data_IF_537913784345
#
_entry.id   IF_537913784345
#
_cell.length_a   1.000
_cell.length_b   1.000
_cell.length_c   1.000
_cell.angle_alpha   90.00
_cell.angle_beta   90.00
_cell.angle_gamma   90.00
#
_symmetry.space_group_name_H-M   'P 1'
#
loop_
_entity.id
_entity.type
_entity.pdbx_description
1 polymer ?
#
# COMPACT_ATOMS: atom_id res chain seq x y z
N UNK A 1 16.57 -61.48 -20.45
CA UNK A 1 16.53 -59.69 -20.85
C UNK A 1 15.33 -58.77 -20.84
N UNK A 2 14.24 -59.97 -20.24
CA UNK A 2 12.86 -58.95 -19.96
C UNK A 2 12.33 -57.76 -18.73
N UNK A 3 13.39 -58.49 -17.51
CA UNK A 3 13.51 -58.18 -16.34
C UNK A 3 14.31 -56.27 -16.29
N UNK A 4 15.45 -56.57 -16.89
CA UNK A 4 16.14 -55.63 -16.83
C UNK A 4 15.55 -54.19 -17.67
N UNK A 5 14.65 -54.30 -18.77
CA UNK A 5 13.91 -52.97 -19.75
C UNK A 5 12.62 -53.05 -18.10
N UNK A 6 11.99 -53.50 -17.70
CA UNK A 6 10.96 -53.31 -17.01
C UNK A 6 11.83 -52.55 -15.57
N UNK A 7 12.99 -52.60 -15.38
CA UNK A 7 13.78 -52.25 -14.05
C UNK A 7 14.28 -50.70 -14.65
N UNK A 8 14.26 -50.50 -15.87
CA UNK A 8 14.93 -49.37 -16.47
C UNK A 8 13.63 -48.15 -16.67
N UNK A 9 12.67 -49.48 -17.33
CA UNK A 9 10.70 -48.36 -17.58
C UNK A 9 10.52 -47.81 -15.89
N UNK A 10 10.63 -48.78 -14.67
CA UNK A 10 10.24 -47.93 -13.47
C UNK A 10 11.51 -47.13 -12.86
N UNK A 11 12.95 -47.20 -13.50
CA UNK A 11 13.56 -45.96 -12.43
C UNK A 11 13.39 -44.96 -13.64
N UNK A 12 12.63 -44.79 -15.11
CA UNK A 12 12.89 -44.13 -16.04
C UNK A 12 11.24 -43.07 -15.40
N UNK A 13 10.23 -43.94 -14.57
CA UNK A 13 9.11 -43.34 -14.68
C UNK A 13 9.56 -42.73 -12.98
N UNK A 14 9.81 -43.50 -12.32
CA UNK A 14 10.66 -42.56 -10.82
C UNK A 14 11.07 -41.36 -11.34
N UNK A 15 11.83 -41.72 -12.21
CA UNK A 15 12.76 -39.80 -12.39
C UNK A 15 12.32 -38.75 -12.99
N UNK A 16 10.75 -39.32 -14.02
CA UNK A 16 10.31 -38.70 -14.67
C UNK A 16 9.55 -38.31 -13.39
N UNK A 17 9.06 -38.96 -12.68
CA UNK A 17 8.07 -38.41 -11.39
C UNK A 17 8.47 -37.26 -10.32
N UNK A 18 9.57 -37.35 -10.62
CA UNK A 18 10.38 -36.77 -9.41
C UNK A 18 11.36 -35.48 -10.18
N UNK A 19 11.33 -35.25 -11.37
CA UNK A 19 11.44 -34.46 -12.29
C UNK A 19 10.07 -33.70 -12.09
N UNK A 20 9.23 -34.28 -12.75
CA UNK A 20 7.72 -33.48 -12.50
C UNK A 20 7.70 -32.97 -11.62
N UNK A 21 7.83 -33.83 -10.06
CA UNK A 21 7.50 -33.03 -8.65
C UNK A 21 8.54 -31.86 -8.08
N UNK A 22 9.93 -32.15 -9.00
CA UNK A 22 10.97 -31.07 -9.01
C UNK A 22 11.38 -29.82 -9.64
N UNK A 23 10.83 -30.13 -10.88
CA UNK A 23 10.75 -29.31 -12.30
C UNK A 23 9.41 -28.72 -12.09
N UNK A 24 8.45 -29.22 -12.02
CA UNK A 24 6.97 -28.60 -12.06
C UNK A 24 6.51 -27.98 -10.51
N UNK A 25 7.88 -27.95 -9.88
CA UNK A 25 7.74 -26.77 -8.74
C UNK A 25 7.90 -25.42 -8.98
N UNK A 26 7.06 -24.86 -10.16
CA UNK A 26 6.89 -23.90 -9.83
C UNK A 26 6.00 -23.32 -8.70
N UNK A 27 5.64 -24.16 -7.57
CA UNK A 27 4.18 -24.10 -6.76
C UNK A 27 4.72 -23.79 -5.25
N UNK A 28 5.53 -24.36 -4.51
CA UNK A 28 6.14 -24.63 -2.94
C UNK A 28 6.95 -23.46 -2.46
N UNK A 29 7.87 -23.00 -3.19
CA UNK A 29 8.72 -21.70 -2.63
C UNK A 29 8.06 -20.49 -3.25
N UNK A 30 7.37 -20.71 -4.69
CA UNK A 30 6.71 -19.58 -4.81
C UNK A 30 5.55 -19.03 -3.99
N UNK A 31 4.96 -19.99 -3.76
CA UNK A 31 3.79 -19.72 -2.98
C UNK A 31 3.69 -19.13 -1.50
N UNK A 32 4.64 -19.99 -0.93
CA UNK A 32 5.64 -19.42 0.15
C UNK A 32 5.63 -17.84 -0.03
N UNK A 33 6.41 -17.15 -1.08
CA UNK A 33 7.02 -16.14 -1.38
C UNK A 33 5.48 -15.30 -1.38
N UNK A 34 4.82 -15.90 -2.48
CA UNK A 34 3.18 -15.16 -2.95
C UNK A 34 2.40 -14.60 -1.83
N UNK A 35 2.32 -15.71 -0.34
CA UNK A 35 1.82 -15.86 1.10
C UNK A 35 2.61 -14.55 1.81
N UNK A 36 3.68 -14.71 1.90
CA UNK A 36 4.81 -13.64 3.01
C UNK A 36 4.27 -11.77 2.17
N UNK A 37 4.49 -11.73 0.71
CA UNK A 37 3.85 -10.88 -0.50
C UNK A 37 2.31 -9.93 0.18
N UNK A 38 1.99 -10.87 -0.16
CA UNK A 38 0.54 -10.79 0.06
C UNK A 38 0.00 -10.07 1.02
N UNK A 39 0.55 -11.35 2.52
CA UNK A 39 0.63 -10.66 4.18
C UNK A 39 1.27 -9.15 4.10
N UNK A 40 2.33 -9.12 3.61
CA UNK A 40 3.41 -7.66 3.15
C UNK A 40 2.35 -6.44 2.71
N UNK A 41 1.74 -6.68 1.42
CA UNK A 41 1.25 -5.63 1.21
C UNK A 41 -0.54 -5.46 1.81
N UNK A 42 -0.62 -6.33 2.67
CA UNK A 42 -1.96 -5.97 3.43
C UNK A 42 -1.80 -4.96 4.70
N UNK A 43 -0.70 -5.10 5.05
CA UNK A 43 -0.13 -4.83 6.50
C UNK A 43 0.31 -3.72 5.62
N UNK A 44 1.44 -3.25 4.59
CA UNK A 44 1.44 -1.61 4.22
C UNK A 44 -0.26 -0.83 3.63
N UNK A 45 -0.88 -1.30 2.98
CA UNK A 45 -2.35 -0.89 3.04
C UNK A 45 -3.50 -0.65 3.92
N UNK A 46 -2.86 -1.34 5.25
CA UNK A 46 -3.79 -0.81 6.27
C UNK A 46 -2.89 0.36 6.96
N UNK A 47 -1.43 0.49 6.80
CA UNK A 47 -1.05 1.85 7.36
C UNK A 47 -1.39 2.41 6.50
N UNK A 48 -1.13 2.48 5.32
CA UNK A 48 -1.63 3.74 4.15
C UNK A 48 -2.89 4.21 4.66
N UNK A 49 -4.08 3.09 4.17
CA UNK A 49 -5.13 3.72 5.05
C UNK A 49 -5.31 4.59 6.46
N UNK A 50 -4.44 4.30 7.04
CA UNK A 50 -4.18 4.62 8.59
C UNK A 50 -3.98 5.90 8.64
N UNK A 51 -2.72 6.23 7.73
CA UNK A 51 -2.24 7.34 7.23
C UNK A 51 -3.41 8.46 6.78
N UNK A 52 -3.48 7.64 6.21
CA UNK A 52 -4.56 8.98 4.95
C UNK A 52 -5.95 9.32 5.90
N UNK A 53 -6.27 8.37 6.57
CA UNK A 53 -7.52 9.02 7.62
C UNK A 53 -7.10 10.27 8.54
N UNK A 54 -5.91 10.40 9.18
CA UNK A 54 -4.62 10.90 9.92
C UNK A 54 -4.48 12.29 9.71
N UNK A 55 -4.48 12.27 8.69
CA UNK A 55 -4.51 13.49 7.46
C UNK A 55 -5.43 14.16 7.14
N UNK A 56 -6.70 13.72 7.20
CA UNK A 56 -7.77 14.06 6.36
C UNK A 56 -8.32 14.58 7.86
N UNK A 57 -8.18 14.00 9.23
CA UNK A 57 -8.36 14.41 9.86
C UNK A 57 -7.81 15.96 10.48
N UNK A 58 -6.63 16.08 10.43
CA UNK A 58 -5.61 16.87 10.48
C UNK A 58 -6.04 18.60 9.60
N UNK A 59 -6.50 17.52 8.18
CA UNK A 59 -7.12 19.11 7.30
C UNK A 59 -7.99 19.64 8.04
N UNK A 60 -9.52 18.20 8.12
CA UNK A 60 -10.59 19.05 8.60
C UNK A 60 -10.58 19.66 10.33
N UNK A 61 -9.26 19.88 10.80
CA UNK A 61 -9.22 20.64 11.98
C UNK A 61 -8.52 22.13 11.36
N UNK A 62 -7.36 21.77 10.08
CA UNK A 62 -7.34 23.16 9.94
C UNK A 62 -8.33 23.87 8.64
N UNK A 63 -9.57 23.22 8.34
CA UNK A 63 -10.45 23.52 7.80
C UNK A 63 -11.58 24.31 8.76
N UNK A 64 -11.49 24.51 9.74
CA UNK A 64 -12.34 25.27 10.76
C UNK A 64 -12.10 26.56 10.01
N UNK A 65 -13.34 27.08 9.39
CA UNK A 65 -13.68 28.66 9.02
C UNK A 65 -12.55 29.51 9.85
N UNK A 66 -12.41 29.83 11.31
CA UNK A 66 -11.13 30.37 11.85
C UNK A 66 -9.92 30.80 11.33
N UNK A 67 -9.64 29.24 10.65
CA UNK A 67 -7.99 29.10 10.36
C UNK A 67 -8.16 29.95 8.91
N UNK A 68 -9.51 29.94 8.08
CA UNK A 68 -9.72 30.19 6.71
C UNK A 68 -9.90 31.61 6.60
N UNK A 69 -10.44 31.75 7.51
CA UNK A 69 -10.73 33.32 7.62
C UNK A 69 -9.24 34.22 8.26
N UNK A 70 -8.80 33.62 9.04
CA UNK A 70 -7.45 33.89 9.25
C UNK A 70 -6.72 34.27 8.08
N UNK A 71 -6.19 32.89 7.49
CA UNK A 71 -5.45 33.33 6.66
C UNK A 71 -6.07 33.90 5.12
N UNK A 72 -6.86 34.09 4.53
CA UNK A 72 -7.86 35.09 3.99
C UNK A 72 -7.41 36.72 4.58
N UNK A 73 -7.28 37.00 5.91
CA UNK A 73 -7.00 38.06 6.12
C UNK A 73 -5.58 38.68 6.64
N UNK A 74 -4.86 37.52 6.93
CA UNK A 74 -3.83 37.87 7.52
C UNK A 74 -2.82 37.49 6.02
N UNK A 75 -2.75 36.82 5.06
CA UNK A 75 -1.55 36.78 3.74
C UNK A 75 -2.50 37.32 2.82
N UNK A 76 -3.38 37.02 2.93
CA UNK A 76 -4.05 38.34 0.95
C UNK A 76 -5.04 39.27 1.57
N UNK A 77 -4.86 39.79 2.47
CA UNK A 77 -5.94 41.24 2.81
C UNK A 77 -7.21 40.89 3.06
N UNK A 78 -8.11 39.45 2.27
CA UNK A 78 -9.61 39.80 2.38
C UNK A 78 -10.28 40.14 3.31
N UNK A 79 -11.51 40.46 2.91
CA UNK A 79 -12.57 41.47 3.88
C UNK A 79 -13.76 40.83 3.37
N UNK A 80 -14.80 40.71 4.12
CA UNK A 80 -16.12 40.34 3.76
C UNK A 80 -16.83 41.88 3.33
N UNK A 81 -18.03 41.27 2.34
CA UNK A 81 -18.69 42.84 1.81
C UNK A 81 -19.17 43.08 2.95
N UNK A 82 -18.73 44.57 2.67
CA UNK A 82 -19.32 45.99 3.70
C UNK A 82 -18.27 45.99 5.09
N UNK A 83 -17.49 45.10 5.13
CA UNK A 83 -16.59 45.04 6.54
C UNK A 83 -15.78 46.74 6.29
N UNK A 84 -15.52 47.47 7.63
CA UNK A 84 -14.74 48.70 7.11
C UNK A 84 -13.04 48.39 7.91
N UNK A 85 -12.07 48.28 7.59
CA UNK A 85 -10.80 48.23 7.77
C UNK A 85 -10.25 49.43 8.25
N UNK A 86 -10.24 49.63 9.75
CA UNK A 86 -9.20 50.37 10.33
C UNK A 86 -7.73 50.29 10.34
N UNK A 87 -6.42 51.09 10.10
CA UNK A 87 -5.12 50.85 10.05
C UNK A 87 -4.85 51.54 10.96
N UNK A 88 -4.37 50.93 12.07
CA UNK A 88 -3.76 51.55 13.47
C UNK A 88 -2.17 52.06 12.98
N UNK A 89 -2.25 53.52 13.21
CA UNK A 89 -0.98 53.97 12.98
C UNK A 89 -0.41 54.16 13.96
N UNK A 90 0.90 53.30 14.78
CA UNK A 90 1.48 53.69 16.18
C UNK A 90 2.52 55.19 16.30
N UNK A 91 2.02 55.86 17.04
CA UNK A 91 2.40 57.70 17.08
C UNK A 91 3.89 57.87 16.61
#
# INVERSE_FOLDING_TARGET
MSSLRKRTLLIALLALGLWLLFFDSHSVLRRVQWHHEHHTLLEENARLEAEIATLEAQMEALDSDLVIERIAREQYGMRRPGETVYRVVEP
#
